data_IF_581060300382
#
_entry.id   IF_581060300382
#
_cell.length_a   1.000
_cell.length_b   1.000
_cell.length_c   1.000
_cell.angle_alpha   90.00
_cell.angle_beta   90.00
_cell.angle_gamma   90.00
#
_symmetry.space_group_name_H-M   'P 1'
#
loop_
_entity.id
_entity.type
_entity.pdbx_description
1 polymer ?
#
# COMPACT_ATOMS: atom_id res chain seq x y z
N UNK A 1 -12.08 3.19 84.55
CA UNK A 1 -11.89 4.59 83.58
C UNK A 1 -11.38 4.64 82.12
N UNK A 2 -10.58 3.59 81.84
CA UNK A 2 -9.66 2.98 81.15
C UNK A 2 -10.56 2.22 79.56
N UNK A 3 -11.63 1.72 79.64
CA UNK A 3 -12.65 1.56 78.90
C UNK A 3 -13.25 2.46 77.94
N UNK A 4 -13.47 3.44 78.92
CA UNK A 4 -14.42 4.48 78.10
C UNK A 4 -13.91 5.49 77.33
N UNK A 5 -12.64 5.18 77.12
CA UNK A 5 -11.74 6.49 76.54
C UNK A 5 -11.39 5.60 74.88
N UNK A 6 -11.30 4.09 75.04
CA UNK A 6 -11.33 4.17 73.74
C UNK A 6 -12.42 3.57 72.78
N UNK A 7 -13.60 3.98 73.47
CA UNK A 7 -14.52 4.03 72.82
C UNK A 7 -14.97 5.18 72.44
N UNK A 8 -14.49 6.55 72.75
CA UNK A 8 -14.78 7.71 72.04
C UNK A 8 -14.05 7.84 71.44
N UNK A 9 -12.85 7.09 70.94
CA UNK A 9 -11.55 7.64 70.39
C UNK A 9 -12.15 7.10 68.74
N UNK A 10 -12.58 6.26 68.77
CA UNK A 10 -13.15 5.25 67.80
C UNK A 10 -14.86 6.23 67.01
N UNK A 11 -15.33 6.54 68.14
CA UNK A 11 -16.34 7.31 67.45
C UNK A 11 -15.89 8.88 66.64
N UNK A 12 -14.78 9.47 67.22
CA UNK A 12 -14.34 10.80 66.49
C UNK A 12 -13.28 10.47 64.87
N UNK A 13 -12.96 9.10 64.81
CA UNK A 13 -12.21 9.07 63.47
C UNK A 13 -13.36 8.44 62.33
N UNK A 14 -14.59 8.22 62.68
CA UNK A 14 -15.46 7.99 61.42
C UNK A 14 -15.64 9.64 60.98
N UNK A 15 -15.32 9.61 59.75
CA UNK A 15 -15.51 10.63 58.97
C UNK A 15 -16.77 10.20 57.80
N UNK A 16 -17.80 11.00 58.32
CA UNK A 16 -18.83 10.80 57.79
C UNK A 16 -18.32 11.02 56.00
N UNK A 17 -18.01 10.49 54.99
CA UNK A 17 -17.48 10.19 53.54
C UNK A 17 -19.13 10.70 52.90
N UNK A 18 -19.67 12.40 53.03
CA UNK A 18 -20.92 12.86 52.13
C UNK A 18 -20.69 12.36 50.68
N UNK A 19 -21.49 11.43 49.96
CA UNK A 19 -21.17 11.19 48.64
C UNK A 19 -22.42 12.10 47.95
N UNK A 20 -21.79 13.00 47.45
CA UNK A 20 -22.67 14.20 46.46
C UNK A 20 -23.89 12.72 45.60
N UNK A 21 -25.17 13.54 45.65
CA UNK A 21 -25.69 12.79 44.30
C UNK A 21 -25.52 13.12 43.09
N UNK A 22 -25.79 12.08 42.18
CA UNK A 22 -25.18 11.56 40.90
C UNK A 22 -25.55 13.18 40.14
N UNK A 23 -24.56 13.58 39.55
CA UNK A 23 -24.05 14.44 38.53
C UNK A 23 -23.52 16.14 39.27
N UNK A 24 -23.12 16.07 40.22
CA UNK A 24 -22.53 17.13 40.88
C UNK A 24 -20.88 16.88 41.26
N UNK A 25 -20.20 15.92 40.61
CA UNK A 25 -18.68 15.56 41.08
C UNK A 25 -17.61 16.34 40.12
N UNK A 26 -17.68 17.43 40.60
CA UNK A 26 -16.59 18.08 40.41
C UNK A 26 -16.34 19.12 38.45
N UNK A 27 -14.80 19.56 38.81
CA UNK A 27 -15.18 20.03 37.05
C UNK A 27 -15.24 19.65 35.89
N UNK A 28 -14.43 18.42 36.42
CA UNK A 28 -15.04 17.08 35.06
C UNK A 28 -16.18 17.30 34.37
N UNK A 29 -17.70 17.62 35.01
CA UNK A 29 -18.71 17.53 34.27
C UNK A 29 -19.25 18.53 33.64
N UNK A 30 -18.45 19.86 33.53
CA UNK A 30 -19.22 20.99 33.40
C UNK A 30 -19.24 21.05 31.85
N UNK A 31 -18.72 20.08 30.75
CA UNK A 31 -18.57 20.05 29.17
C UNK A 31 -20.04 19.74 28.54
N UNK A 32 -20.50 19.89 29.28
CA UNK A 32 -22.11 20.04 28.75
C UNK A 32 -23.13 20.86 27.99
N UNK A 33 -22.54 22.48 28.47
CA UNK A 33 -23.17 23.27 28.06
C UNK A 33 -22.10 24.25 26.68
N UNK A 34 -21.63 23.58 25.92
CA UNK A 34 -21.64 24.37 24.92
C UNK A 34 -22.60 24.85 24.24
N UNK A 35 -23.08 26.27 23.50
CA UNK A 35 -24.04 26.57 22.70
C UNK A 35 -23.49 26.06 21.43
N UNK A 36 -24.23 24.80 20.85
CA UNK A 36 -24.27 24.56 19.56
C UNK A 36 -25.12 25.76 18.72
N UNK A 37 -24.50 27.16 18.07
CA UNK A 37 -24.65 27.53 17.67
C UNK A 37 -24.97 27.33 15.86
N UNK A 38 -25.76 27.46 15.57
CA UNK A 38 -25.69 26.91 14.05
C UNK A 38 -25.81 26.05 13.16
N UNK A 39 -27.21 25.47 13.47
CA UNK A 39 -27.14 24.10 11.85
C UNK A 39 -27.60 24.82 10.98
N UNK A 40 -25.98 24.51 10.76
CA UNK A 40 -25.85 24.49 8.84
C UNK A 40 -26.60 23.01 8.62
N UNK A 41 -27.46 22.49 8.18
CA UNK A 41 -27.81 21.65 8.34
C UNK A 41 -27.51 21.17 6.83
N UNK A 42 -26.15 20.57 6.63
CA UNK A 42 -25.93 19.81 5.26
C UNK A 42 -26.61 18.83 5.01
N UNK A 43 -27.84 18.58 3.97
CA UNK A 43 -28.40 18.13 3.27
C UNK A 43 -27.68 16.88 2.84
N UNK A 44 -26.90 16.15 2.96
CA UNK A 44 -25.86 15.09 2.60
C UNK A 44 -25.65 13.95 3.90
N UNK A 45 -26.97 14.32 4.98
CA UNK A 45 -26.70 13.01 5.77
C UNK A 45 -27.00 11.62 4.85
N UNK A 46 -25.73 10.83 4.70
CA UNK A 46 -25.54 9.59 4.48
C UNK A 46 -26.26 8.31 5.38
N UNK A 47 -27.25 8.24 4.22
CA UNK A 47 -28.17 7.28 5.34
C UNK A 47 -28.01 6.17 6.04
N UNK A 48 -28.52 5.61 7.08
CA UNK A 48 -27.39 4.77 8.57
C UNK A 48 -27.70 3.37 7.24
N UNK A 49 -28.33 3.59 5.97
CA UNK A 49 -28.56 2.47 5.43
C UNK A 49 -26.79 2.13 4.42
N UNK A 50 -26.36 3.21 3.77
CA UNK A 50 -25.44 3.31 3.26
C UNK A 50 -24.48 3.49 3.43
N UNK A 51 -24.27 3.78 5.39
CA UNK A 51 -22.90 3.93 5.83
C UNK A 51 -22.84 2.40 6.24
N UNK A 52 -23.65 1.31 6.51
CA UNK A 52 -23.73 -0.05 6.84
C UNK A 52 -23.04 -0.82 5.54
N UNK A 53 -23.35 -0.63 4.29
CA UNK A 53 -23.28 -1.04 3.50
C UNK A 53 -21.67 -0.85 3.07
N UNK A 54 -21.50 0.22 2.99
CA UNK A 54 -19.93 0.69 2.46
C UNK A 54 -18.72 0.05 3.62
N UNK A 55 -18.98 0.34 5.08
CA UNK A 55 -18.50 -0.51 6.05
C UNK A 55 -18.16 -2.01 5.70
N UNK A 56 -19.41 -2.65 5.45
CA UNK A 56 -19.47 -4.11 5.32
C UNK A 56 -18.70 -3.91 3.90
N UNK A 57 -18.61 -4.04 2.90
CA UNK A 57 -18.05 -4.35 1.70
C UNK A 57 -16.32 -3.94 2.13
N UNK A 58 -16.21 -2.85 2.85
CA UNK A 58 -14.54 -2.57 3.17
C UNK A 58 -13.78 -3.70 4.20
N UNK A 59 -14.87 -4.16 5.35
CA UNK A 59 -14.48 -5.88 6.31
C UNK A 59 -14.24 -6.77 4.77
N UNK A 60 -15.17 -6.70 3.97
CA UNK A 60 -15.33 -8.18 3.18
C UNK A 60 -14.00 -7.99 2.34
N UNK A 61 -13.49 -6.64 1.87
CA UNK A 61 -12.15 -6.69 1.45
C UNK A 61 -10.74 -6.54 2.07
N UNK A 62 -10.86 -6.22 3.55
CA UNK A 62 -9.94 -6.87 4.31
C UNK A 62 -10.04 -8.58 4.78
N UNK A 63 -11.07 -8.82 4.65
CA UNK A 63 -11.17 -10.32 4.95
C UNK A 63 -10.46 -10.69 3.92
N UNK A 64 -10.58 -11.04 2.18
CA UNK A 64 -10.51 -10.92 1.00
C UNK A 64 -8.75 -10.78 0.95
N UNK A 65 -8.38 -9.80 1.24
CA UNK A 65 -6.78 -9.87 1.68
C UNK A 65 -6.28 -10.59 2.30
N UNK A 66 -6.64 -10.74 3.66
CA UNK A 66 -5.89 -11.57 4.57
C UNK A 66 -6.45 -13.41 4.13
N UNK A 67 -7.41 -13.29 3.31
CA UNK A 67 -7.05 -14.80 2.46
C UNK A 67 -6.50 -14.72 1.04
N UNK A 68 -6.18 -13.66 0.72
CA UNK A 68 -4.61 -13.61 -0.34
C UNK A 68 -3.23 -13.76 -0.02
N UNK A 69 -3.14 -13.39 1.46
CA UNK A 69 -1.81 -13.28 1.90
C UNK A 69 -1.79 -15.22 2.98
N UNK A 70 -2.36 -15.86 2.34
CA UNK A 70 -2.66 -17.52 2.75
C UNK A 70 -2.68 -17.99 4.43
N UNK A 71 -3.71 -16.54 4.83
CA UNK A 71 -4.22 -17.19 6.44
C UNK A 71 -4.59 -18.52 6.39
N UNK A 72 -4.98 -18.98 5.93
CA UNK A 72 -5.89 -20.41 5.95
C UNK A 72 -4.88 -21.63 5.86
N UNK A 73 -4.01 -21.23 5.77
CA UNK A 73 -2.10 -22.07 6.17
C UNK A 73 -1.86 -21.82 7.26
N UNK A 74 -1.79 -20.98 7.94
CA UNK A 74 -1.54 -20.88 9.20
C UNK A 74 -2.83 -21.04 10.50
N UNK A 75 -3.69 -20.08 10.28
CA UNK A 75 -4.96 -19.83 11.38
C UNK A 75 -6.36 -20.27 9.97
N UNK A 76 -6.85 -21.48 9.86
CA UNK A 76 -7.68 -22.24 9.06
C UNK A 76 -9.29 -21.87 10.29
N UNK A 77 -8.68 -21.94 11.30
CA UNK A 77 -10.15 -22.19 12.08
C UNK A 77 -10.82 -20.74 12.42
N UNK A 78 -9.49 -19.56 12.63
CA UNK A 78 -9.97 -18.08 12.57
C UNK A 78 -10.60 -17.36 11.45
N UNK A 79 -9.92 -17.99 9.93
CA UNK A 79 -10.93 -18.09 9.20
C UNK A 79 -11.94 -17.70 9.00
N UNK A 80 -11.95 -19.76 9.28
CA UNK A 80 -13.69 -20.23 9.09
C UNK A 80 -14.60 -19.18 9.78
N UNK A 81 -14.17 -18.83 11.18
CA UNK A 81 -14.68 -18.06 11.87
C UNK A 81 -15.34 -16.73 11.52
N UNK A 82 -14.59 -15.90 11.38
CA UNK A 82 -14.56 -14.45 10.33
C UNK A 82 -15.44 -14.99 9.32
N UNK A 83 -15.40 -15.54 8.23
CA UNK A 83 -16.31 -16.34 7.27
C UNK A 83 -17.95 -16.18 7.80
N UNK A 84 -17.97 -17.25 8.93
CA UNK A 84 -19.27 -17.18 9.90
C UNK A 84 -19.92 -16.29 10.48
N UNK A 85 -19.13 -14.95 10.49
CA UNK A 85 -19.79 -13.41 10.74
C UNK A 85 -20.08 -12.81 9.37
N UNK A 86 -19.44 -12.59 9.00
CA UNK A 86 -19.71 -11.92 7.42
C UNK A 86 -20.41 -12.34 7.03
N UNK A 87 -20.89 -13.75 6.85
CA UNK A 87 -22.36 -14.46 6.32
C UNK A 87 -23.23 -14.00 6.99
N UNK A 88 -23.28 -13.79 8.23
CA UNK A 88 -23.73 -13.35 9.49
C UNK A 88 -25.00 -11.84 9.20
N UNK A 89 -23.45 -11.37 8.92
CA UNK A 89 -23.86 -9.75 8.75
C UNK A 89 -24.12 -9.49 7.07
N UNK A 90 -24.15 -10.30 6.34
CA UNK A 90 -24.75 -10.71 4.65
C UNK A 90 -26.46 -10.80 5.15
N UNK A 91 -26.42 -11.77 6.12
CA UNK A 91 -27.79 -12.07 6.05
C UNK A 91 -28.93 -11.09 6.42
N UNK A 92 -28.54 -9.98 7.74
CA UNK A 92 -28.67 -9.06 8.35
C UNK A 92 -29.76 -8.05 7.45
N UNK A 93 -28.15 -7.43 6.60
CA UNK A 93 -27.89 -6.74 5.41
C UNK A 93 -29.33 -7.03 4.29
N UNK A 94 -28.88 -7.94 4.47
CA UNK A 94 -30.27 -8.67 3.36
C UNK A 94 -31.93 -8.66 3.62
N UNK A 95 -32.08 -8.86 5.33
CA UNK A 95 -33.08 -8.72 5.74
C UNK A 95 -33.95 -7.27 6.21
N UNK A 96 -32.82 -6.25 5.95
CA UNK A 96 -32.87 -4.61 6.58
C UNK A 96 -32.92 -4.49 8.38
N UNK A 97 -31.93 -5.61 8.38
CA UNK A 97 -31.96 -5.57 10.16
C UNK A 97 -30.82 -4.25 10.68
N UNK A 98 -30.90 -3.26 10.15
CA UNK A 98 -29.65 -2.13 9.88
C UNK A 98 -29.24 -2.08 11.56
N UNK A 99 -29.76 -1.87 12.77
CA UNK A 99 -29.12 -1.70 13.92
C UNK A 99 -28.07 -2.53 14.32
N UNK A 100 -28.68 -4.06 14.20
CA UNK A 100 -27.99 -5.42 14.63
C UNK A 100 -27.08 -5.76 13.50
N UNK A 101 -27.28 -5.31 12.25
CA UNK A 101 -25.88 -5.14 11.31
C UNK A 101 -25.07 -4.29 11.73
N UNK A 102 -25.00 -3.13 12.21
CA UNK A 102 -24.49 -1.87 12.74
C UNK A 102 -23.33 -2.62 13.86
N UNK A 103 -23.66 -3.47 14.78
CA UNK A 103 -23.70 -3.91 15.94
C UNK A 103 -22.70 -4.92 15.78
N UNK A 104 -22.99 -5.76 14.94
CA UNK A 104 -22.38 -7.13 14.91
C UNK A 104 -21.29 -6.58 13.54
N UNK A 105 -21.47 -5.52 12.55
CA UNK A 105 -20.12 -4.81 12.03
C UNK A 105 -19.35 -4.46 12.82
N UNK A 106 -19.23 -3.64 13.97
CA UNK A 106 -18.10 -3.30 14.76
C UNK A 106 -17.67 -4.52 15.77
N UNK A 107 -18.34 -5.19 16.15
CA UNK A 107 -17.78 -6.74 16.47
C UNK A 107 -16.86 -7.31 15.81
N UNK A 108 -16.87 -7.39 14.44
CA UNK A 108 -16.60 -8.02 13.19
C UNK A 108 -15.04 -7.17 12.81
N UNK A 109 -15.48 -5.74 12.85
CA UNK A 109 -14.11 -5.18 12.79
C UNK A 109 -13.02 -5.33 13.40
N UNK A 110 -13.62 -5.49 14.85
CA UNK A 110 -12.34 -5.19 16.21
C UNK A 110 -11.88 -6.65 16.04
N UNK A 111 -12.83 -7.73 15.74
CA UNK A 111 -12.20 -9.12 15.18
C UNK A 111 -10.89 -9.14 14.15
N UNK A 112 -11.58 -8.74 13.27
CA UNK A 112 -10.77 -8.79 12.17
C UNK A 112 -9.38 -8.07 12.10
N UNK A 113 -9.47 -7.20 13.03
CA UNK A 113 -8.40 -6.12 13.18
C UNK A 113 -7.11 -7.22 14.56
N UNK A 114 -8.09 -7.80 15.11
CA UNK A 114 -7.39 -8.95 16.42
C UNK A 114 -6.36 -9.53 15.51
N UNK A 115 -7.68 -10.30 14.74
CA UNK A 115 -6.90 -11.82 13.43
C UNK A 115 -5.89 -11.20 12.98
N UNK A 116 -5.77 -10.04 12.14
CA UNK A 116 -4.52 -9.32 11.55
C UNK A 116 -2.94 -9.38 12.35
N UNK A 117 -3.32 -8.49 13.46
CA UNK A 117 -2.01 -8.56 13.99
C UNK A 117 -2.06 -10.13 15.06
N UNK A 118 -3.11 -10.82 15.28
CA UNK A 118 -2.09 -12.57 15.81
C UNK A 118 -1.95 -12.94 14.63
N UNK A 119 -2.50 -12.85 12.84
CA UNK A 119 -1.44 -13.62 12.13
C UNK A 119 0.06 -13.19 11.95
N UNK A 120 0.26 -11.61 11.93
CA UNK A 120 1.06 -11.02 11.74
C UNK A 120 2.21 -11.53 12.74
N UNK A 121 1.48 -11.84 13.49
CA UNK A 121 2.73 -12.47 14.99
C UNK A 121 3.06 -14.00 14.50
N UNK A 122 1.92 -14.89 14.33
CA UNK A 122 1.92 -16.36 13.95
C UNK A 122 3.37 -16.41 12.85
N UNK A 123 3.00 -15.44 12.07
CA UNK A 123 3.17 -15.36 10.69
C UNK A 123 5.72 -15.45 10.98
N UNK A 124 5.54 -14.07 12.02
CA UNK A 124 7.02 -13.72 12.36
C UNK A 124 7.40 -15.12 13.27
N UNK A 125 6.85 -15.70 13.96
CA UNK A 125 7.66 -17.09 14.88
C UNK A 125 7.24 -18.14 13.91
N UNK A 126 6.53 -17.97 13.32
CA UNK A 126 6.48 -19.78 12.63
C UNK A 126 6.86 -20.06 11.24
N UNK A 127 7.02 -19.04 10.37
CA UNK A 127 7.39 -18.78 9.13
C UNK A 127 6.17 -19.42 7.90
N UNK A 128 5.21 -19.53 8.71
CA UNK A 128 3.89 -19.81 8.15
C UNK A 128 3.35 -19.16 6.99
N UNK A 129 2.21 -19.64 5.94
CA UNK A 129 2.06 -18.57 4.79
C UNK A 129 3.42 -18.15 3.62
N UNK A 130 4.24 -18.76 3.62
CA UNK A 130 5.61 -18.54 3.21
C UNK A 130 5.06 -19.20 1.48
N UNK A 131 4.39 -18.16 0.97
CA UNK A 131 4.10 -17.80 -0.26
C UNK A 131 4.22 -16.25 -0.03
N UNK A 132 5.55 -15.57 -0.08
CA UNK A 132 6.22 -13.98 -0.15
C UNK A 132 7.39 -14.17 -0.27
N UNK A 133 8.03 -14.28 -1.22
CA UNK A 133 9.17 -13.97 -1.80
C UNK A 133 9.87 -12.86 -0.65
N UNK A 134 10.35 -13.12 0.27
CA UNK A 134 11.08 -12.04 1.17
C UNK A 134 11.42 -11.31 0.42
N UNK A 135 11.25 -9.61 1.07
CA UNK A 135 11.77 -8.83 0.64
C UNK A 135 13.73 -8.69 0.37
N UNK A 136 14.36 -9.41 0.78
CA UNK A 136 15.49 -10.05 0.19
C UNK A 136 15.73 -10.74 -1.32
N UNK A 137 14.59 -11.19 -1.29
CA UNK A 137 14.67 -12.43 -2.28
C UNK A 137 13.72 -11.59 -3.21
N UNK A 138 13.00 -10.63 -3.60
CA UNK A 138 12.46 -9.56 -4.32
C UNK A 138 13.57 -8.78 -4.98
N UNK A 139 14.61 -8.27 -3.79
CA UNK A 139 15.38 -6.92 -4.28
C UNK A 139 16.65 -8.27 -5.29
N UNK A 140 16.54 -9.36 -4.95
CA UNK A 140 17.71 -10.33 -5.71
C UNK A 140 16.80 -10.65 -6.94
N UNK A 141 15.80 -10.60 -7.31
CA UNK A 141 14.78 -10.98 -8.31
C UNK A 141 15.30 -10.19 -8.92
N UNK A 142 14.37 -8.35 -8.54
CA UNK A 142 14.37 -7.44 -9.30
C UNK A 142 16.00 -6.93 -9.86
N UNK A 143 17.41 -7.29 -9.23
CA UNK A 143 18.66 -7.46 -9.94
C UNK A 143 18.30 -8.12 -10.88
N UNK A 144 18.24 -9.11 -10.89
CA UNK A 144 18.48 -9.84 -11.93
C UNK A 144 17.57 -9.70 -13.49
N UNK A 145 16.37 -9.36 -12.80
CA UNK A 145 15.05 -8.79 -13.86
C UNK A 145 15.81 -7.68 -14.62
N UNK A 146 16.40 -6.78 -13.86
CA UNK A 146 17.24 -5.70 -14.40
C UNK A 146 18.25 -5.91 -14.78
N UNK A 147 19.23 -7.41 -14.67
CA UNK A 147 20.28 -7.35 -15.98
C UNK A 147 19.81 -8.41 -16.64
N UNK A 148 18.81 -8.71 -17.21
CA UNK A 148 18.40 -9.59 -18.06
C UNK A 148 17.53 -8.16 -19.27
N UNK A 149 16.87 -7.41 -19.25
CA UNK A 149 16.62 -6.27 -19.87
C UNK A 149 17.21 -5.01 -19.83
N UNK A 150 18.29 -5.01 -19.35
CA UNK A 150 19.09 -3.93 -19.45
C UNK A 150 20.54 -4.24 -20.01
N UNK A 151 20.45 -5.41 -20.79
CA UNK A 151 21.91 -5.94 -21.48
C UNK A 151 22.10 -5.33 -22.40
N UNK A 152 23.47 -5.39 -22.36
CA UNK A 152 24.21 -5.07 -23.91
C UNK A 152 23.49 -5.97 -25.34
N UNK A 153 23.94 -4.87 -26.78
CA UNK A 153 23.50 -5.07 -27.52
C UNK A 153 21.72 -5.91 -27.82
N UNK A 154 20.84 -5.27 -27.47
CA UNK A 154 19.88 -5.91 -27.97
C UNK A 154 19.04 -5.33 -29.43
N UNK A 155 19.73 -4.69 -29.83
CA UNK A 155 18.97 -3.84 -31.26
C UNK A 155 20.34 -4.25 -32.25
N UNK A 156 20.30 -4.56 -33.92
CA UNK A 156 21.13 -4.13 -34.51
C UNK A 156 21.16 -2.91 -35.11
N UNK A 157 22.13 -1.91 -36.04
CA UNK A 157 22.51 -0.88 -35.93
C UNK A 157 20.83 -0.21 -36.85
N UNK A 158 20.53 0.84 -37.18
CA UNK A 158 18.91 1.34 -37.57
C UNK A 158 17.60 -0.07 -38.12
N UNK A 159 17.91 -0.75 -36.85
CA UNK A 159 16.71 -1.60 -36.41
C UNK A 159 15.93 -1.63 -35.50
N UNK A 160 14.72 -1.73 -35.31
CA UNK A 160 14.12 -1.98 -33.90
C UNK A 160 13.67 -3.51 -33.63
N UNK A 161 14.47 -4.31 -34.70
CA UNK A 161 13.77 -6.23 -34.01
C UNK A 161 14.97 -6.43 -33.08
N UNK A 162 14.74 -7.07 -32.13
CA UNK A 162 15.15 -7.20 -31.15
C UNK A 162 16.25 -8.81 -31.82
N UNK A 163 17.55 -8.74 -31.33
CA UNK A 163 18.53 -9.59 -31.45
C UNK A 163 17.65 -11.22 -31.04
N UNK A 164 18.30 -12.16 -31.85
CA UNK A 164 17.75 -13.51 -31.10
C UNK A 164 18.61 -13.67 -29.46
N UNK A 165 19.77 -13.65 -29.11
CA UNK A 165 20.27 -13.54 -27.73
C UNK A 165 19.38 -12.66 -27.19
N UNK A 166 18.85 -11.13 -27.49
CA UNK A 166 18.37 -10.66 -26.40
C UNK A 166 16.72 -11.01 -26.06
N UNK A 167 16.23 -12.07 -27.18
CA UNK A 167 14.81 -12.41 -26.99
C UNK A 167 14.87 -13.75 -26.11
N UNK A 168 16.28 -14.20 -26.18
CA UNK A 168 16.20 -15.52 -24.88
C UNK A 168 16.36 -14.87 -23.44
N UNK A 169 16.76 -13.52 -23.38
CA UNK A 169 16.94 -12.48 -22.47
C UNK A 169 15.42 -12.58 -21.55
N UNK A 170 14.69 -11.60 -22.74
CA UNK A 170 13.41 -10.96 -22.34
C UNK A 170 12.40 -12.15 -22.24
N UNK A 171 12.60 -13.63 -22.74
CA UNK A 171 12.11 -14.63 -22.34
C UNK A 171 11.97 -14.69 -21.12
N UNK A 172 13.31 -15.29 -20.47
CA UNK A 172 13.92 -15.15 -18.91
C UNK A 172 13.00 -13.98 -18.44
N UNK A 173 12.99 -12.99 -18.80
CA UNK A 173 12.73 -11.78 -17.69
C UNK A 173 11.33 -11.97 -17.64
N UNK A 174 10.40 -12.91 -18.54
CA UNK A 174 8.93 -12.19 -18.48
C UNK A 174 8.67 -13.99 -17.56
N UNK A 175 9.42 -14.93 -17.68
CA UNK A 175 9.15 -15.91 -16.38
C UNK A 175 9.11 -15.23 -14.82
N UNK A 176 10.49 -14.78 -14.80
CA UNK A 176 10.49 -14.20 -13.37
C UNK A 176 9.29 -12.86 -13.40
N UNK A 177 8.93 -12.00 -13.57
CA UNK A 177 8.33 -11.48 -13.80
C UNK A 177 6.45 -12.13 -13.67
N UNK A 178 6.04 -12.86 -13.97
CA UNK A 178 5.41 -13.79 -13.76
C UNK A 178 5.01 -14.18 -12.38
N UNK A 179 6.15 -14.43 -11.96
CA UNK A 179 6.50 -15.17 -10.67
C UNK A 179 6.17 -14.47 -9.48
N UNK A 180 6.36 -12.59 -10.00
CA UNK A 180 5.89 -11.27 -9.09
C UNK A 180 4.57 -11.00 -9.21
N UNK A 181 3.84 -11.23 -8.05
CA UNK A 181 2.46 -10.47 -7.64
C UNK A 181 1.95 -9.32 -8.13
N UNK A 182 2.95 -8.42 -8.62
CA UNK A 182 2.37 -7.39 -9.00
C UNK A 182 3.34 -6.05 -9.02
N UNK A 183 4.38 -5.98 -10.57
CA UNK A 183 5.18 -5.50 -11.11
C UNK A 183 4.91 -4.70 -12.28
N UNK A 184 5.45 -3.44 -11.89
CA UNK A 184 5.09 -2.53 -13.32
C UNK A 184 6.29 -2.26 -13.75
N UNK A 185 6.73 -2.25 -15.13
CA UNK A 185 7.85 -2.40 -16.02
C UNK A 185 7.90 -0.81 -16.44
N UNK A 186 8.82 0.17 -16.52
CA UNK A 186 8.97 0.93 -17.47
C UNK A 186 10.08 0.76 -18.32
N UNK A 187 9.55 0.89 -19.99
CA UNK A 187 10.61 0.59 -20.99
C UNK A 187 10.70 2.06 -21.82
N UNK A 188 12.14 2.53 -21.03
CA UNK A 188 12.62 3.61 -22.26
C UNK A 188 13.46 3.81 -23.34
N UNK A 189 13.18 4.22 -24.66
CA UNK A 189 13.65 3.89 -25.89
C UNK A 189 14.98 4.82 -26.25
N UNK A 190 16.09 4.86 -26.34
CA UNK A 190 17.24 5.10 -26.74
C UNK A 190 18.06 5.33 -27.99
N UNK A 191 18.03 6.33 -28.75
CA UNK A 191 18.87 5.80 -29.64
C UNK A 191 20.25 7.09 -29.97
N UNK A 192 21.43 6.36 -30.71
CA UNK A 192 22.35 7.60 -31.27
C UNK A 192 22.17 9.07 -31.64
N UNK A 193 23.34 9.55 -31.66
CA UNK A 193 23.79 11.16 -31.73
C UNK A 193 23.16 11.40 -33.38
N UNK A 194 22.91 10.01 -33.99
CA UNK A 194 23.39 10.60 -35.82
C UNK A 194 21.84 10.58 -36.13
N UNK A 195 21.33 10.97 -36.87
CA UNK A 195 20.29 11.42 -37.48
C UNK A 195 19.22 12.61 -37.20
N UNK A 196 18.14 13.16 -37.35
CA UNK A 196 17.65 13.87 -37.23
C UNK A 196 16.52 13.60 -35.99
N UNK A 197 16.16 14.78 -34.95
CA UNK A 197 15.00 14.36 -33.80
C UNK A 197 14.64 13.71 -33.99
N UNK A 198 13.03 13.71 -34.82
CA UNK A 198 12.39 13.13 -35.07
C UNK A 198 12.31 11.65 -35.54
N UNK A 199 13.25 11.46 -36.19
CA UNK A 199 13.39 9.95 -36.87
C UNK A 199 14.08 9.37 -35.30
N UNK A 200 15.36 9.99 -34.58
CA UNK A 200 15.47 8.90 -33.37
C UNK A 200 14.16 9.36 -32.46
N UNK A 201 13.11 9.83 -32.18
CA UNK A 201 12.33 9.64 -31.40
C UNK A 201 11.43 8.83 -31.77
N UNK A 202 10.77 8.43 -32.88
CA UNK A 202 10.39 7.11 -33.53
C UNK A 202 10.90 6.03 -33.82
N UNK A 203 12.31 6.18 -33.94
CA UNK A 203 12.91 4.62 -33.45
C UNK A 203 13.24 4.37 -32.22
N UNK A 204 13.39 5.30 -31.19
CA UNK A 204 13.74 5.03 -29.79
C UNK A 204 11.84 4.33 -29.20
N UNK A 205 10.98 5.06 -29.74
CA UNK A 205 9.73 4.43 -29.33
C UNK A 205 9.12 3.15 -29.94
N UNK A 206 9.77 2.69 -31.55
CA UNK A 206 9.43 1.52 -31.86
C UNK A 206 10.30 0.58 -30.88
N UNK A 207 11.68 1.08 -30.54
CA UNK A 207 12.11 -0.47 -29.97
C UNK A 207 11.87 -0.40 -28.57
N UNK A 208 11.09 0.15 -28.23
CA UNK A 208 10.58 0.23 -26.50
C UNK A 208 9.27 -0.55 -27.11
N UNK A 209 8.88 0.14 -27.66
CA UNK A 209 7.02 -0.88 -28.20
C UNK A 209 7.54 -2.61 -28.44
N UNK A 210 8.50 -2.90 -29.38
CA UNK A 210 9.18 -4.14 -29.39
C UNK A 210 9.44 -5.02 -28.47
N UNK A 211 10.12 -4.38 -27.71
CA UNK A 211 10.36 -5.06 -26.20
C UNK A 211 8.94 -5.72 -25.28
N UNK A 212 7.96 -4.26 -25.58
CA UNK A 212 7.00 -4.50 -24.90
C UNK A 212 6.41 -5.53 -25.34
N UNK A 213 6.06 -5.83 -26.84
CA UNK A 213 5.58 -6.80 -27.26
C UNK A 213 5.78 -8.40 -27.37
N UNK A 214 7.26 -8.52 -27.21
CA UNK A 214 8.17 -9.55 -27.08
C UNK A 214 7.36 -9.80 -25.37
N UNK A 215 7.46 -9.58 -24.34
CA UNK A 215 6.96 -9.70 -23.39
C UNK A 215 5.38 -10.06 -23.23
N UNK A 216 4.94 -9.42 -23.49
CA UNK A 216 3.44 -9.51 -23.91
C UNK A 216 2.99 -10.63 -24.53
N UNK A 217 4.10 -11.68 -25.66
CA UNK A 217 4.00 -12.67 -26.21
C UNK A 217 4.16 -13.67 -25.00
N UNK A 218 5.47 -13.11 -23.91
CA UNK A 218 5.79 -14.25 -23.20
C UNK A 218 4.92 -14.49 -22.35
N UNK A 219 3.59 -13.62 -21.68
CA UNK A 219 2.68 -13.81 -20.81
C UNK A 219 2.61 -12.39 -19.85
N UNK A 220 3.42 -11.83 -20.32
CA UNK A 220 3.09 -10.29 -19.19
C UNK A 220 2.37 -9.36 -19.46
N UNK A 221 1.01 -8.96 -18.52
CA UNK A 221 0.24 -8.32 -18.92
C UNK A 221 0.20 -7.10 -19.51
N UNK A 222 -0.09 -6.42 -20.46
CA UNK A 222 -0.07 -5.13 -21.07
C UNK A 222 -0.26 -3.78 -20.33
N UNK A 223 -1.35 -4.54 -19.35
CA UNK A 223 -1.06 -3.37 -18.77
C UNK A 223 -0.21 -2.64 -17.16
N UNK A 224 0.77 -3.76 -17.31
CA UNK A 224 1.88 -4.01 -16.15
C UNK A 224 3.27 -3.19 -17.54
N UNK A 225 2.98 -3.19 -18.50
CA UNK A 225 4.42 -2.39 -19.23
C UNK A 225 3.85 -0.96 -19.55
N UNK A 226 4.41 -0.05 -19.61
CA UNK A 226 4.46 1.82 -19.71
C UNK A 226 5.52 1.62 -20.88
N UNK A 227 5.39 2.50 -21.98
CA UNK A 227 6.86 2.90 -22.66
C UNK A 227 6.71 3.98 -22.91
N UNK A 228 7.89 4.93 -22.69
CA UNK A 228 8.52 5.80 -23.47
C UNK A 228 9.54 6.01 -24.46
N UNK A 229 10.35 7.32 -24.18
CA UNK A 229 11.11 7.42 -25.14
C UNK A 229 11.74 8.66 -25.00
N UNK A 230 13.30 8.97 -25.11
CA UNK A 230 13.89 10.00 -25.00
C UNK A 230 14.74 10.16 -26.26
N UNK A 231 14.68 9.80 -27.27
CA UNK A 231 15.12 9.66 -28.52
C UNK A 231 17.08 9.73 -28.41
N UNK A 232 17.26 10.85 -28.78
CA UNK A 232 18.99 10.86 -28.59
C UNK A 232 18.94 12.10 -27.59
N UNK A 233 18.53 12.42 -26.67
CA UNK A 233 18.68 13.43 -25.87
C UNK A 233 19.22 13.25 -24.43
N UNK A 234 19.07 12.04 -24.19
CA UNK A 234 20.13 10.88 -23.30
C UNK A 234 21.01 10.44 -23.28
N UNK A 235 21.75 10.64 -23.91
CA UNK A 235 23.14 9.44 -24.23
C UNK A 235 23.50 9.11 -23.16
N UNK A 236 24.02 7.97 -23.29
CA UNK A 236 24.90 7.30 -21.87
C UNK A 236 26.72 7.62 -22.00
N UNK A 237 27.02 7.79 -23.47
CA UNK A 237 28.37 8.37 -23.29
C UNK A 237 28.52 9.82 -23.46
N UNK A 238 28.89 10.05 -21.99
CA UNK A 238 29.54 11.61 -22.33
C UNK A 238 30.91 12.00 -23.03
N UNK A 239 31.38 10.75 -23.83
CA UNK A 239 32.31 11.18 -24.70
C UNK A 239 32.71 11.06 -26.07
N UNK A 240 33.28 11.39 -26.83
CA UNK A 240 33.15 11.01 -28.56
C UNK A 240 32.91 9.95 -29.22
N UNK A 241 31.94 9.50 -29.99
CA UNK A 241 31.19 8.69 -30.73
C UNK A 241 31.75 7.91 -31.12
N UNK A 242 32.57 6.69 -30.53
CA UNK A 242 32.79 5.48 -31.05
C UNK A 242 32.11 4.26 -31.09
N UNK A 243 32.50 3.10 -31.77
CA UNK A 243 31.50 2.33 -31.87
C UNK A 243 30.70 1.50 -30.77
N UNK A 244 32.00 1.50 -29.69
CA UNK A 244 31.76 0.44 -29.04
C UNK A 244 30.77 1.47 -28.35
N UNK A 245 31.09 2.74 -27.85
CA UNK A 245 29.51 4.01 -27.31
C UNK A 245 28.70 3.69 -27.92
N UNK A 246 28.14 3.91 -29.75
CA UNK A 246 27.30 4.09 -29.98
C UNK A 246 26.53 2.78 -29.87
N UNK A 247 26.76 1.24 -29.67
CA UNK A 247 26.17 0.36 -29.15
C UNK A 247 25.51 0.24 -27.85
N UNK A 248 25.89 1.05 -26.94
CA UNK A 248 25.32 1.09 -25.50
C UNK A 248 24.21 2.40 -25.34
N UNK A 249 24.23 3.30 -26.89
CA UNK A 249 23.56 4.84 -26.92
C UNK A 249 22.40 4.17 -27.29
N UNK A 250 22.30 2.74 -28.53
CA UNK A 250 20.83 1.94 -28.86
C UNK A 250 20.57 1.07 -28.00
N UNK A 251 19.70 1.51 -27.06
CA UNK A 251 18.97 0.39 -25.97
C UNK A 251 17.97 1.16 -25.49
N UNK A 252 17.49 0.02 -24.88
CA UNK A 252 15.84 0.39 -24.17
C UNK A 252 16.39 0.01 -22.45
N UNK A 253 16.07 0.99 -22.01
CA UNK A 253 16.02 0.72 -20.14
C UNK A 253 14.89 0.31 -19.60
N UNK A 254 15.10 -0.75 -19.29
CA UNK A 254 13.84 -0.80 -18.15
C UNK A 254 13.75 -0.76 -16.90
N UNK A 255 12.96 0.07 -16.51
CA UNK A 255 12.81 0.47 -14.48
C UNK A 255 11.99 -0.31 -14.25
N UNK A 256 12.25 -0.94 -13.37
CA UNK A 256 11.32 -1.90 -12.29
C UNK A 256 10.63 -1.14 -11.08
N UNK A 257 9.02 -0.76 -11.41
CA UNK A 257 8.85 -0.17 -10.77
C UNK A 257 7.78 -1.27 -9.59
N UNK A 258 8.19 -1.06 -8.21
CA UNK A 258 7.23 -1.59 -7.64
C UNK A 258 6.14 -1.10 -7.48
N UNK A 259 4.65 -1.75 -7.40
CA UNK A 259 3.55 -1.75 -7.42
C UNK A 259 2.95 -1.57 -5.86
N UNK A 260 3.74 -2.65 -4.88
CA UNK A 260 3.95 -2.36 -3.82
C UNK A 260 4.83 -0.95 -2.82
N UNK A 261 5.38 -0.58 -2.81
CA UNK A 261 6.37 1.19 -2.89
C UNK A 261 4.77 2.22 -2.45
N UNK A 262 3.89 1.56 -2.17
CA UNK A 262 2.96 2.45 -1.17
C UNK A 262 3.89 2.33 0.04
N UNK A 263 4.78 2.35 0.10
CA UNK A 263 5.48 2.39 1.68
C UNK A 263 4.98 4.03 1.81
N UNK A 264 4.16 4.39 3.14
CA UNK A 264 3.54 5.61 2.98
C UNK A 264 5.08 6.37 3.95
N UNK A 265 5.81 5.72 3.97
CA UNK A 265 7.38 6.33 4.96
C UNK A 265 8.27 6.55 3.76
N UNK A 266 8.05 6.37 2.54
CA UNK A 266 9.18 6.88 1.85
C UNK A 266 8.54 8.03 0.86
N UNK A 267 7.33 8.66 1.13
CA UNK A 267 6.48 9.51 0.86
C UNK A 267 6.83 10.61 1.74
N UNK A 268 7.89 10.83 2.82
CA UNK A 268 7.96 11.90 3.90
C UNK A 268 8.70 13.27 2.26
N UNK A 269 7.54 13.21 1.52
CA UNK A 269 7.48 15.03 1.20
C UNK A 269 8.18 16.13 1.48
N UNK A 270 9.47 16.43 1.46
CA UNK A 270 10.15 17.63 2.54
C UNK A 270 8.80 18.56 2.17
N UNK A 271 8.42 18.82 2.83
CA UNK A 271 7.72 20.00 3.81
C UNK A 271 8.21 21.46 2.82
N UNK A 272 8.11 22.01 1.62
CA UNK A 272 8.80 22.97 1.07
C UNK A 272 8.89 24.10 1.66
N UNK A 273 7.74 23.97 2.95
CA UNK A 273 8.03 25.24 3.98
C UNK A 273 7.77 24.83 5.41
N UNK A 274 8.80 25.29 5.90
CA UNK A 274 9.25 24.90 7.14
C UNK A 274 8.41 25.87 8.08
N UNK A 275 6.94 25.56 8.05
CA UNK A 275 6.29 26.70 9.16
C UNK A 275 6.56 26.97 10.37
N UNK A 276 7.23 26.11 11.21
CA UNK A 276 7.69 26.16 12.07
C UNK A 276 9.03 27.72 12.53
N UNK A 277 9.20 28.25 11.33
CA UNK A 277 10.14 29.42 11.46
C UNK A 277 9.05 31.18 11.60
N UNK A 278 7.16 30.60 10.95
CA UNK A 278 6.53 31.78 11.05
C UNK A 278 5.84 32.33 12.45
N UNK A 279 5.82 31.15 12.94
CA UNK A 279 4.91 31.11 14.20
C UNK A 279 6.26 31.46 15.36
N UNK A 280 7.84 31.36 14.97
CA UNK A 280 8.92 32.23 16.59
C UNK A 280 8.92 33.48 15.69
N UNK A 281 8.86 34.33 14.71
CA UNK A 281 8.74 35.32 14.50
C UNK A 281 7.91 36.57 14.46
N UNK A 282 7.22 36.32 15.52
CA UNK A 282 5.72 36.53 15.72
C UNK A 282 5.21 37.10 17.17
N UNK A 283 6.62 36.87 17.99
CA UNK A 283 6.10 37.35 19.51
C UNK A 283 7.17 38.22 19.70
N UNK A 284 7.76 39.13 19.06
CA UNK A 284 7.83 40.60 19.43
C UNK A 284 6.71 41.48 19.15
#
# INVERSE_FOLDING_TARGET
>A
MRSYVIVAVIILLGGCSSWPEHGKGGLAEKYQNYPLEDELYDSNYAQPEDVVTSEFEHLVLKLELLKSQDIKACMPAQLLKAQIYENRIRRLISAQMWQDAEHDLLLHYHALNQLTNHFDTVRQLTDCASVSITKPALETIKKQLSDLLNSDNQFAFNAFEITPKYAVRVAQAADLIKQLESVNILLVGHTDRVGTTNSNYELALKRAETVKQWLVIYGVPKVSITTLTQGSLKPYSETTPNDSSRHSDRRVEAIILDANNQNPQDKKEKALVKWTKIIAGKKE
#
